data_IF_599448914244
#
_entry.id   IF_599448914244
#
_cell.length_a   1.000
_cell.length_b   1.000
_cell.length_c   1.000
_cell.angle_alpha   90.00
_cell.angle_beta   90.00
_cell.angle_gamma   90.00
#
_symmetry.space_group_name_H-M   'P 1'
#
loop_
_entity.id
_entity.type
_entity.pdbx_description
1 polymer ?
#
# COMPACT_ATOMS: atom_id res chain seq x y z
N UNK A 1 -5.97 22.47 25.74
CA UNK A 1 -4.97 21.82 25.15
C UNK A 1 -4.67 22.42 23.94
N UNK A 2 -3.31 22.88 23.51
CA UNK A 2 -2.55 23.49 22.37
C UNK A 2 -1.53 23.04 22.59
N UNK A 3 -0.88 23.19 21.30
CA UNK A 3 0.59 22.64 20.71
C UNK A 3 1.30 23.94 19.82
N UNK A 4 2.62 24.32 20.73
CA UNK A 4 3.33 24.91 19.79
C UNK A 4 4.97 24.51 19.37
N UNK A 5 5.12 24.81 18.25
CA UNK A 5 6.59 24.18 17.89
C UNK A 5 7.70 25.21 17.76
N UNK A 6 8.81 25.53 18.44
CA UNK A 6 10.05 25.86 18.40
C UNK A 6 11.03 24.90 17.92
N UNK A 7 12.05 25.69 16.94
CA UNK A 7 13.16 25.12 16.16
C UNK A 7 14.52 26.08 16.73
N UNK A 8 15.40 24.97 17.54
CA UNK A 8 16.80 25.75 17.82
C UNK A 8 18.11 24.73 17.43
N UNK A 9 18.67 25.57 17.42
CA UNK A 9 20.35 25.19 16.74
C UNK A 9 21.25 24.97 18.27
N UNK A 10 20.52 25.29 19.10
CA UNK A 10 21.12 26.08 20.83
C UNK A 10 20.32 24.70 21.83
N UNK A 11 21.12 23.43 21.79
CA UNK A 11 20.66 22.16 22.95
C UNK A 11 20.58 22.64 23.96
N UNK A 12 21.44 23.20 24.76
CA UNK A 12 21.93 23.67 25.82
C UNK A 12 20.88 24.69 26.13
N UNK A 13 20.71 25.55 25.63
CA UNK A 13 19.33 26.79 25.51
C UNK A 13 17.80 26.07 26.27
N UNK A 14 17.89 25.02 25.11
CA UNK A 14 16.90 24.58 24.93
C UNK A 14 16.10 23.83 26.19
N UNK A 15 17.29 22.78 26.39
CA UNK A 15 17.22 22.13 27.50
C UNK A 15 17.19 22.78 29.10
N UNK A 16 17.99 23.68 29.07
CA UNK A 16 18.38 24.44 30.38
C UNK A 16 17.01 25.31 30.62
N UNK A 17 16.35 25.93 29.35
CA UNK A 17 15.18 26.24 29.79
C UNK A 17 13.39 25.85 29.77
N UNK A 18 13.41 24.53 29.54
CA UNK A 18 12.70 23.23 29.60
C UNK A 18 12.72 22.98 31.15
N UNK A 19 14.35 22.75 31.66
CA UNK A 19 14.11 22.65 32.74
C UNK A 19 14.31 23.43 34.19
N UNK A 20 14.36 24.55 33.70
CA UNK A 20 14.33 25.76 34.55
C UNK A 20 13.63 25.49 36.10
N UNK A 21 14.38 25.74 36.80
CA UNK A 21 14.67 25.32 38.52
C UNK A 21 13.06 26.34 38.92
N UNK A 22 13.34 27.47 38.86
CA UNK A 22 12.34 28.71 39.16
C UNK A 22 11.02 28.16 38.23
N UNK A 23 10.79 27.48 37.30
CA UNK A 23 9.31 27.22 36.94
C UNK A 23 9.29 25.98 37.28
N UNK A 24 9.22 25.22 38.64
CA UNK A 24 9.22 23.82 38.66
C UNK A 24 9.88 22.74 37.06
N UNK A 25 10.58 23.12 36.55
CA UNK A 25 11.16 22.28 35.61
C UNK A 25 11.38 20.70 36.00
N UNK A 26 10.70 19.96 36.65
CA UNK A 26 10.86 18.37 36.77
C UNK A 26 10.76 17.92 35.39
N UNK A 27 11.39 16.93 35.26
CA UNK A 27 11.36 16.03 33.97
C UNK A 27 9.96 15.30 34.30
N UNK A 28 9.19 15.01 33.68
CA UNK A 28 8.37 14.55 33.61
C UNK A 28 8.39 12.96 33.20
N UNK A 29 8.99 12.83 32.03
CA UNK A 29 9.03 11.54 31.02
C UNK A 29 10.33 12.33 30.13
N UNK A 30 11.17 11.00 29.57
CA UNK A 30 12.03 11.12 28.90
C UNK A 30 12.79 10.22 28.28
N UNK A 31 13.17 9.90 27.13
CA UNK A 31 13.86 8.92 25.99
C UNK A 31 15.62 8.83 25.71
N UNK A 32 16.00 7.90 25.99
CA UNK A 32 17.81 8.07 25.59
C UNK A 32 18.54 9.17 26.55
N UNK A 33 18.30 9.60 27.49
CA UNK A 33 18.54 10.50 28.61
C UNK A 33 18.47 10.17 29.84
N UNK A 34 19.71 10.63 30.90
CA UNK A 34 19.51 10.71 31.48
C UNK A 34 18.87 10.87 32.67
N UNK A 35 17.81 11.13 33.13
CA UNK A 35 16.57 11.94 33.81
C UNK A 35 17.63 12.49 35.33
N UNK A 36 18.22 11.77 36.00
CA UNK A 36 19.36 11.91 37.00
C UNK A 36 20.49 13.16 36.82
N UNK A 37 20.88 12.68 35.05
CA UNK A 37 22.02 14.22 34.98
C UNK A 37 21.40 15.45 34.79
N UNK A 38 22.32 16.50 34.65
CA UNK A 38 22.29 17.81 35.34
C UNK A 38 21.65 18.69 33.33
N UNK A 39 21.04 19.24 33.50
CA UNK A 39 20.87 19.88 32.06
C UNK A 39 21.96 20.33 31.25
N UNK A 40 23.03 20.62 31.67
CA UNK A 40 24.25 20.76 30.68
C UNK A 40 24.91 19.67 30.70
N UNK A 41 24.89 18.59 31.51
CA UNK A 41 25.45 17.17 31.06
C UNK A 41 24.28 16.49 30.06
N UNK A 42 23.14 16.86 29.98
CA UNK A 42 22.37 16.15 29.08
C UNK A 42 22.69 16.82 27.79
N UNK A 43 22.87 18.37 27.85
CA UNK A 43 23.16 18.92 26.44
C UNK A 43 24.72 18.60 26.33
N UNK A 44 25.01 18.18 27.25
CA UNK A 44 26.71 17.79 26.24
C UNK A 44 26.26 16.00 25.56
N UNK A 45 25.51 15.28 26.40
CA UNK A 45 26.02 13.89 25.91
C UNK A 45 24.48 14.02 24.51
N UNK A 46 23.94 15.14 24.18
CA UNK A 46 23.44 15.22 22.88
C UNK A 46 24.02 16.03 21.80
N UNK A 47 24.76 16.86 22.45
CA UNK A 47 26.05 17.66 21.52
C UNK A 47 26.87 16.65 20.98
N UNK A 48 27.40 15.79 21.85
CA UNK A 48 28.07 15.04 21.32
C UNK A 48 27.95 13.77 20.37
N UNK A 49 26.16 13.29 20.25
CA UNK A 49 25.90 12.81 19.44
C UNK A 49 25.15 13.71 18.08
N UNK A 50 25.11 14.98 18.29
CA UNK A 50 24.62 15.65 17.02
C UNK A 50 25.09 16.18 16.03
N UNK A 51 24.60 15.19 14.81
CA UNK A 51 24.89 15.88 13.02
C UNK A 51 24.95 17.33 13.26
N UNK A 52 25.55 18.33 12.47
CA UNK A 52 25.84 19.82 11.96
C UNK A 52 24.20 20.21 11.05
N UNK A 53 23.54 19.96 11.70
CA UNK A 53 22.02 20.19 11.35
C UNK A 53 21.94 21.70 11.41
N UNK A 54 21.88 22.83 10.69
CA UNK A 54 20.81 24.34 10.91
C UNK A 54 19.82 24.06 12.46
N UNK A 55 19.05 23.35 12.75
CA UNK A 55 17.72 22.90 13.56
C UNK A 55 18.58 21.93 14.66
N UNK A 56 18.89 21.91 15.47
CA UNK A 56 19.16 20.75 16.30
C UNK A 56 18.48 19.99 17.33
N UNK A 57 17.36 20.83 17.43
CA UNK A 57 16.67 20.40 18.31
C UNK A 57 15.44 20.82 18.03
N UNK A 58 13.73 20.67 18.31
CA UNK A 58 12.54 21.11 18.13
C UNK A 58 12.30 21.16 19.93
N UNK A 59 11.42 22.25 20.01
CA UNK A 59 10.42 22.47 21.19
C UNK A 59 8.87 22.36 21.10
N UNK A 60 8.37 21.42 21.59
CA UNK A 60 7.24 21.18 21.60
C UNK A 60 6.57 21.95 23.02
N UNK A 61 5.81 22.87 23.05
CA UNK A 61 5.06 23.10 23.88
C UNK A 61 3.58 22.97 24.07
N UNK A 62 3.09 22.30 24.77
CA UNK A 62 1.77 21.57 25.59
C UNK A 62 1.40 22.52 26.45
N UNK A 63 0.17 23.38 25.93
CA UNK A 63 -0.72 24.36 27.66
C UNK A 63 -1.78 24.20 27.33
N UNK A 64 -2.27 23.96 28.57
CA UNK A 64 -3.57 23.40 29.37
C UNK A 64 -4.35 24.69 29.73
N UNK A 65 -5.55 24.85 29.61
CA UNK A 65 -6.80 26.04 29.79
C UNK A 65 -6.57 26.26 31.43
N UNK A 66 -6.75 27.42 31.89
CA UNK A 66 -6.65 27.93 32.78
C UNK A 66 -7.46 26.90 33.88
N UNK A 67 -8.90 26.03 33.47
CA UNK A 67 -9.87 25.70 34.14
C UNK A 67 -9.53 24.18 33.74
N UNK A 68 -8.81 23.68 33.15
CA UNK A 68 -8.16 22.11 33.12
C UNK A 68 -6.81 22.37 34.09
N UNK A 69 -6.05 23.27 34.01
CA UNK A 69 -5.13 23.16 35.08
C UNK A 69 -5.62 23.24 36.64
N UNK A 70 -6.53 23.85 36.96
CA UNK A 70 -7.17 24.07 38.42
C UNK A 70 -7.54 22.09 38.25
N UNK A 71 -8.02 21.84 37.62
CA UNK A 71 -8.54 20.54 37.39
C UNK A 71 -7.82 19.21 37.68
N UNK A 72 -6.77 19.40 36.87
CA UNK A 72 -5.65 18.36 37.18
C UNK A 72 -4.95 18.48 38.17
N UNK A 73 -4.45 20.17 39.14
CA UNK A 73 -3.81 20.33 40.01
C UNK A 73 -5.06 19.57 41.23
N UNK A 74 -5.95 19.52 41.22
CA UNK A 74 -7.23 18.98 42.22
C UNK A 74 -7.01 17.33 42.19
N UNK A 75 -6.59 16.69 41.53
CA UNK A 75 -6.64 15.10 41.45
C UNK A 75 -5.09 14.88 42.34
N UNK A 76 -5.12 13.69 42.73
CA UNK A 76 -4.00 13.11 43.51
C UNK A 76 -2.59 13.87 42.41
N UNK A 77 -1.40 13.62 43.23
CA UNK A 77 0.42 13.82 42.79
C UNK A 77 -0.25 14.98 41.78
N UNK A 78 -1.21 15.74 41.65
CA UNK A 78 -1.48 16.88 40.75
C UNK A 78 -1.80 16.64 39.10
N UNK A 79 -2.39 15.25 39.59
CA UNK A 79 -2.98 14.79 37.72
C UNK A 79 -1.35 14.13 36.95
N UNK A 80 -0.62 13.92 37.93
CA UNK A 80 0.45 13.53 37.14
C UNK A 80 0.86 12.44 36.19
N UNK A 81 0.09 11.53 36.53
CA UNK A 81 -0.15 10.22 35.65
C UNK A 81 -0.98 10.16 34.95
N UNK A 82 -1.88 10.75 34.83
CA UNK A 82 -3.11 11.15 33.72
C UNK A 82 -2.39 12.10 33.17
N UNK A 83 -1.46 13.33 32.99
CA UNK A 83 -0.91 14.12 32.51
C UNK A 83 0.15 13.14 31.81
N UNK A 84 1.29 12.18 31.70
CA UNK A 84 1.80 11.42 31.37
C UNK A 84 1.32 10.45 30.34
N UNK A 85 -0.16 10.13 30.96
CA UNK A 85 -0.68 9.26 29.52
C UNK A 85 -1.31 10.32 28.65
N UNK A 86 -1.57 11.20 29.03
CA UNK A 86 -2.56 12.42 27.54
C UNK A 86 -0.93 12.53 26.60
N UNK A 87 0.27 12.87 27.95
CA UNK A 87 1.25 13.46 26.57
C UNK A 87 2.15 12.47 26.27
N UNK A 88 1.86 11.10 26.59
CA UNK A 88 2.79 9.33 25.93
C UNK A 88 1.43 9.33 24.44
N UNK A 89 0.36 9.38 24.55
CA UNK A 89 -0.63 9.44 23.67
C UNK A 89 -0.41 10.66 22.70
N UNK A 90 -0.07 11.85 23.09
CA UNK A 90 0.20 12.36 21.71
C UNK A 90 1.40 12.26 21.43
N UNK A 91 2.69 11.76 21.73
CA UNK A 91 4.21 11.65 21.01
C UNK A 91 3.30 10.69 20.44
N UNK A 92 2.91 9.21 20.34
CA UNK A 92 2.68 8.57 19.76
C UNK A 92 1.66 8.92 18.39
N UNK A 93 0.34 9.85 18.74
CA UNK A 93 -0.04 10.37 17.61
C UNK A 93 0.54 11.00 16.34
N UNK A 94 1.78 11.61 17.16
CA UNK A 94 2.88 12.75 16.43
C UNK A 94 3.47 11.93 15.65
N UNK A 95 3.70 10.26 15.99
CA UNK A 95 4.71 8.93 15.47
C UNK A 95 3.76 8.78 14.07
N UNK A 96 2.25 8.35 14.81
CA UNK A 96 1.71 7.91 13.47
C UNK A 96 1.23 9.16 12.42
N UNK A 97 1.55 10.35 12.81
CA UNK A 97 1.43 11.53 11.69
C UNK A 97 2.84 11.47 10.95
N UNK A 98 3.84 10.71 11.27
CA UNK A 98 5.26 10.29 10.55
C UNK A 98 6.38 11.64 11.10
N UNK A 99 5.81 12.39 12.16
CA UNK A 99 7.28 13.10 13.34
C UNK A 99 7.51 11.89 14.31
N UNK A 100 8.19 10.58 13.56
CA UNK A 100 8.29 9.57 15.30
C UNK A 100 9.79 9.91 16.00
N UNK A 101 9.43 9.71 17.01
CA UNK A 101 10.23 10.07 18.09
C UNK A 101 10.70 9.27 18.90
N UNK A 102 10.62 8.01 18.32
CA UNK A 102 10.48 6.83 19.41
C UNK A 102 12.56 6.34 19.39
N UNK A 103 12.92 6.63 18.20
CA UNK A 103 14.45 6.62 17.94
C UNK A 103 14.97 7.63 18.34
N UNK A 104 14.29 9.09 18.73
CA UNK A 104 14.92 10.14 19.37
C UNK A 104 14.85 10.63 20.35
N UNK A 105 16.43 10.75 20.97
CA UNK A 105 16.29 11.64 22.18
C UNK A 105 15.39 12.74 22.47
N UNK A 106 14.55 12.50 23.98
CA UNK A 106 13.57 13.56 23.71
C UNK A 106 13.80 13.35 25.45
N UNK A 107 13.33 14.63 25.84
CA UNK A 107 13.11 15.18 27.75
C UNK A 107 11.73 16.00 27.26
N UNK A 108 10.47 15.70 28.46
CA UNK A 108 9.67 16.05 28.78
C UNK A 108 9.30 17.17 30.01
N UNK A 109 9.31 18.42 30.50
CA UNK A 109 9.50 18.74 31.67
C UNK A 109 8.55 19.98 31.28
N UNK A 110 7.67 19.66 32.80
CA UNK A 110 6.32 20.46 33.40
C UNK A 110 7.41 22.00 33.75
N UNK A 111 6.40 22.80 33.30
CA UNK A 111 6.44 23.99 33.92
C UNK A 111 4.72 24.34 34.63
N UNK A 112 4.79 25.00 35.49
CA UNK A 112 4.08 25.71 36.30
C UNK A 112 3.71 27.19 37.11
N UNK A 113 4.89 27.57 36.49
CA UNK A 113 4.90 28.84 37.27
C UNK A 113 4.23 29.78 36.20
N UNK A 114 3.36 29.72 35.34
CA UNK A 114 2.06 30.60 34.78
C UNK A 114 1.09 30.22 35.08
N UNK A 115 0.02 30.71 34.94
CA UNK A 115 -1.58 30.70 35.41
C UNK A 115 -1.64 29.42 34.62
N UNK A 116 -1.06 28.73 33.42
CA UNK A 116 -1.38 27.79 32.59
C UNK A 116 -0.32 25.98 33.00
N UNK A 117 -0.95 25.50 33.08
CA UNK A 117 -0.16 24.25 32.99
C UNK A 117 0.75 23.96 31.40
N UNK A 118 1.53 23.79 31.56
CA UNK A 118 2.82 23.77 30.45
C UNK A 118 3.86 23.04 30.32
N UNK A 119 4.07 21.91 29.37
CA UNK A 119 5.08 20.91 28.97
C UNK A 119 5.74 21.26 27.99
N UNK A 120 7.20 21.33 28.07
CA UNK A 120 8.29 21.11 27.09
C UNK A 120 8.84 19.84 26.68
N UNK A 121 8.15 19.85 25.80
CA UNK A 121 9.08 18.59 25.28
C UNK A 121 10.26 19.07 24.01
N UNK A 122 11.38 18.31 24.21
CA UNK A 122 12.73 18.89 23.81
C UNK A 122 13.03 17.63 23.25
N UNK A 123 12.95 17.53 21.52
CA UNK A 123 13.60 17.01 20.95
C UNK A 123 14.67 16.54 19.79
N UNK A 124 15.55 15.91 20.16
CA UNK A 124 17.17 16.13 19.55
C UNK A 124 16.56 15.51 18.03
N UNK A 125 17.15 16.43 16.97
CA UNK A 125 17.04 15.94 15.30
C UNK A 125 17.80 14.76 15.30
N UNK A 126 18.60 14.21 15.94
CA UNK A 126 19.69 13.67 15.25
C UNK A 126 19.29 12.00 16.33
N UNK A 127 18.89 10.98 15.62
CA UNK A 127 18.39 9.48 16.61
C UNK A 127 19.74 8.78 16.62
N UNK A 128 19.18 7.76 17.15
CA UNK A 128 19.91 6.68 18.06
C UNK A 128 21.15 6.15 16.95
N UNK A 129 20.96 6.15 15.48
CA UNK A 129 21.19 5.85 14.52
C UNK A 129 22.29 6.69 13.92
N UNK A 130 21.92 7.92 14.26
CA UNK A 130 22.60 9.02 13.39
C UNK A 130 21.90 9.39 12.34
N UNK A 131 20.51 9.69 11.92
CA UNK A 131 19.47 9.30 11.34
C UNK A 131 18.98 11.06 11.78
N UNK A 132 18.61 11.70 10.51
CA UNK A 132 17.75 13.12 10.74
C UNK A 132 16.21 12.72 11.38
N UNK A 133 15.67 12.92 12.09
CA UNK A 133 14.67 13.33 13.08
C UNK A 133 13.40 13.64 11.65
N UNK A 134 12.50 13.31 11.06
CA UNK A 134 11.36 13.54 10.64
C UNK A 134 10.81 14.73 10.59
N UNK A 135 11.11 15.90 10.22
CA UNK A 135 10.42 17.44 10.33
C UNK A 135 9.36 17.53 9.69
N UNK A 136 8.75 16.89 8.25
CA UNK A 136 8.26 17.30 7.62
C UNK A 136 6.95 17.69 8.54
N UNK A 137 5.91 18.84 8.38
CA UNK A 137 5.21 19.60 8.65
C UNK A 137 5.06 19.27 10.11
N UNK A 138 5.89 19.42 10.74
CA UNK A 138 6.08 18.83 12.62
C UNK A 138 5.20 20.26 13.15
N UNK A 139 5.02 21.76 12.80
CA UNK A 139 4.11 22.57 13.00
C UNK A 139 2.32 22.07 13.08
N UNK A 140 2.33 21.50 11.84
CA UNK A 140 0.48 20.87 11.58
C UNK A 140 0.17 19.71 12.60
N UNK A 141 1.67 19.14 11.92
CA UNK A 141 1.37 17.58 13.01
C UNK A 141 1.06 17.80 14.32
N UNK A 142 2.39 18.59 15.31
CA UNK A 142 1.93 19.05 16.45
C UNK A 142 0.28 19.57 16.92
N UNK A 143 0.07 20.60 16.06
CA UNK A 143 -1.25 21.25 16.38
C UNK A 143 -2.17 20.08 16.14
N UNK A 144 -2.63 19.14 15.20
CA UNK A 144 -3.66 18.66 14.95
C UNK A 144 -3.44 17.50 16.03
N UNK A 145 -2.49 17.00 16.46
CA UNK A 145 -2.22 15.65 17.27
C UNK A 145 -2.83 15.84 18.74
N UNK A 146 -2.22 17.01 18.82
CA UNK A 146 -2.62 18.04 20.06
C UNK A 146 -5.09 18.46 20.23
N UNK A 147 -4.85 18.46 19.13
CA UNK A 147 -6.50 18.31 18.76
C UNK A 147 -6.94 17.06 18.88
N UNK A 148 -6.60 15.86 18.42
CA UNK A 148 -7.05 15.06 18.30
C UNK A 148 -7.09 14.12 19.86
N UNK A 149 -5.82 14.10 20.47
CA UNK A 149 -5.68 13.78 22.03
C UNK A 149 -6.64 14.94 22.59
N UNK A 150 -6.42 16.35 22.72
CA UNK A 150 -8.09 16.49 23.51
C UNK A 150 -9.32 16.39 23.08
N UNK A 151 -9.82 16.29 21.95
CA UNK A 151 -10.79 15.89 21.59
C UNK A 151 -11.14 14.03 22.17
N UNK A 152 -9.87 13.24 22.45
CA UNK A 152 -10.10 11.99 23.11
C UNK A 152 -10.44 12.20 24.50
N UNK A 153 -9.92 13.04 24.97
CA UNK A 153 -9.99 13.17 26.34
C UNK A 153 -10.58 14.28 27.12
N UNK A 154 -12.01 15.04 26.05
CA UNK A 154 -12.77 15.75 26.51
C UNK A 154 -11.98 17.03 26.87
N UNK A 155 -10.85 17.48 26.70
CA UNK A 155 -10.34 18.60 26.56
C UNK A 155 -10.69 19.59 25.88
N UNK A 156 -10.26 21.16 25.73
CA UNK A 156 -10.69 21.78 25.42
C UNK A 156 -9.01 22.49 24.21
N UNK A 157 -9.70 21.93 23.21
CA UNK A 157 -8.63 22.52 21.65
C UNK A 157 -8.93 24.04 21.23
N UNK A 158 -8.55 24.63 20.61
CA UNK A 158 -8.48 26.03 19.61
C UNK A 158 -9.64 25.57 18.57
N UNK A 159 -10.33 26.33 18.47
CA UNK A 159 -11.92 26.05 17.51
C UNK A 159 -11.58 25.39 16.27
N UNK A 160 -10.18 26.50 15.79
CA UNK A 160 -10.11 25.96 14.10
C UNK A 160 -8.99 25.18 14.37
N UNK A 161 -8.73 24.62 15.12
CA UNK A 161 -7.40 23.38 15.41
C UNK A 161 -8.38 22.02 15.65
N UNK A 162 -9.68 22.20 15.88
CA UNK A 162 -10.47 20.81 16.21
C UNK A 162 -11.67 20.91 14.64
N UNK A 163 -12.11 21.56 14.05
CA UNK A 163 -12.25 22.09 12.75
C UNK A 163 -11.32 21.18 11.36
N UNK A 164 -10.38 21.68 11.53
CA UNK A 164 -8.88 20.99 10.69
C UNK A 164 -8.65 19.68 11.45
N UNK A 165 -8.79 19.35 12.60
CA UNK A 165 -9.03 17.46 13.11
C UNK A 165 -9.99 16.78 12.19
N UNK A 166 -11.05 17.44 12.85
CA UNK A 166 -12.40 16.81 11.89
C UNK A 166 -12.73 16.50 10.34
N UNK A 167 -11.97 18.02 9.76
CA UNK A 167 -11.73 18.20 8.02
C UNK A 167 -10.85 16.81 7.51
N UNK A 168 -9.92 16.83 8.41
CA UNK A 168 -8.30 15.59 7.99
C UNK A 168 -8.96 13.90 8.80
N UNK A 169 -9.84 13.43 9.95
CA UNK A 169 -10.67 12.31 9.52
C UNK A 169 -11.28 11.87 8.95
N UNK A 170 -12.38 13.27 8.54
CA UNK A 170 -13.44 12.98 7.35
C UNK A 170 -12.55 12.87 6.45
N UNK A 171 -11.63 13.61 5.55
CA UNK A 171 -10.69 12.76 4.26
C UNK A 171 -10.10 11.69 4.24
N UNK A 172 -9.73 11.43 5.20
CA UNK A 172 -8.75 10.12 5.98
C UNK A 172 -10.02 8.86 5.29
N UNK A 173 -11.08 9.53 6.19
CA UNK A 173 -12.00 8.11 6.17
C UNK A 173 -12.42 8.02 4.80
N UNK A 174 -12.72 9.07 3.75
CA UNK A 174 -13.47 9.42 2.45
C UNK A 174 -12.51 8.30 1.48
N UNK A 175 -10.55 8.32 1.62
CA UNK A 175 -10.04 7.73 1.21
C UNK A 175 -9.99 6.55 1.19
N UNK A 176 -9.89 6.28 2.56
CA UNK A 176 -9.86 4.68 2.84
C UNK A 176 -10.88 4.39 2.24
N UNK A 177 -12.39 4.64 2.25
CA UNK A 177 -13.51 4.42 1.49
C UNK A 177 -13.04 3.77 0.00
N UNK A 178 -12.55 4.93 -0.74
CA UNK A 178 -12.41 5.52 -1.90
C UNK A 178 -11.13 3.86 -2.09
N UNK A 179 -10.15 3.98 -1.61
CA UNK A 179 -9.23 2.85 -1.58
C UNK A 179 -9.84 1.45 -1.86
N UNK A 180 -10.86 1.33 -0.49
CA UNK A 180 -11.22 0.05 -0.80
C UNK A 180 -12.09 -0.17 -1.74
N UNK A 181 -13.25 1.01 -2.17
CA UNK A 181 -14.21 0.54 -3.57
C UNK A 181 -12.96 0.29 -4.65
N UNK A 182 -11.71 0.83 -4.76
CA UNK A 182 -10.83 0.48 -5.83
C UNK A 182 -10.11 -1.06 -5.96
N UNK A 183 -9.84 -1.31 -4.70
CA UNK A 183 -9.64 -2.95 -4.72
C UNK A 183 -10.74 -3.88 -4.73
N UNK A 184 -12.26 -3.57 -4.92
CA UNK A 184 -13.10 -4.38 -4.83
C UNK A 184 -13.68 -4.61 -6.14
N UNK A 185 -13.43 -3.07 -6.93
CA UNK A 185 -13.81 -3.21 -8.87
C UNK A 185 -13.51 -3.93 -8.98
N UNK A 186 -14.27 -5.28 -9.48
CA UNK A 186 -13.51 -6.15 -10.80
C UNK A 186 -12.83 -6.07 -11.86
N UNK A 187 -11.59 -5.76 -12.02
CA UNK A 187 -10.69 -5.88 -13.32
C UNK A 187 -10.92 -6.09 -14.23
N UNK A 188 -12.13 -7.10 -14.60
CA UNK A 188 -12.56 -8.40 -15.59
C UNK A 188 -14.08 -7.86 -15.47
N UNK A 189 -14.45 -6.82 -16.66
CA UNK A 189 -15.79 -7.46 -17.10
C UNK A 189 -16.70 -9.15 -17.02
N UNK A 190 -17.67 -9.27 -16.35
CA UNK A 190 -18.27 -9.87 -16.32
C UNK A 190 -18.38 -11.29 -17.45
N UNK A 191 -18.82 -10.66 -18.91
CA UNK A 191 -18.05 -11.37 -20.35
C UNK A 191 -16.50 -11.61 -20.38
N UNK A 192 -15.88 -10.82 -19.95
CA UNK A 192 -14.38 -11.46 -19.82
C UNK A 192 -13.80 -12.71 -19.10
N UNK A 193 -14.81 -12.58 -17.60
CA UNK A 193 -14.78 -13.69 -16.36
C UNK A 193 -15.05 -14.85 -16.83
N UNK A 194 -16.89 -15.21 -17.85
CA UNK A 194 -17.22 -16.08 -18.30
C UNK A 194 -16.77 -16.69 -19.47
N UNK A 195 -15.76 -15.46 -20.36
CA UNK A 195 -14.69 -16.67 -21.30
C UNK A 195 -13.99 -16.89 -20.86
N UNK A 196 -13.37 -16.49 -19.78
CA UNK A 196 -12.36 -17.62 -19.32
C UNK A 196 -12.27 -18.55 -18.67
N UNK A 197 -13.84 -18.35 -18.15
CA UNK A 197 -14.26 -20.08 -17.78
C UNK A 197 -14.79 -20.59 -18.63
N UNK A 198 -15.34 -20.27 -19.64
CA UNK A 198 -15.61 -20.93 -21.17
C UNK A 198 -14.64 -22.12 -21.48
N UNK A 199 -12.98 -20.84 -21.80
CA UNK A 199 -11.98 -21.35 -22.59
C UNK A 199 -11.64 -22.73 -21.33
N UNK A 200 -11.24 -22.58 -20.00
CA UNK A 200 -10.83 -23.42 -19.34
C UNK A 200 -11.33 -24.50 -19.08
N UNK A 201 -12.82 -25.17 -19.13
CA UNK A 201 -13.63 -26.18 -19.59
C UNK A 201 -13.53 -26.73 -21.02
N UNK A 202 -13.15 -25.83 -21.85
CA UNK A 202 -13.36 -26.41 -23.08
C UNK A 202 -11.78 -27.24 -23.09
N UNK A 203 -10.18 -26.52 -22.55
CA UNK A 203 -9.50 -27.16 -22.40
C UNK A 203 -9.49 -28.22 -21.94
N UNK A 204 -10.24 -27.99 -20.63
CA UNK A 204 -9.85 -29.65 -19.77
C UNK A 204 -10.33 -30.85 -20.20
N UNK A 205 -11.48 -30.17 -21.07
CA UNK A 205 -12.32 -31.51 -21.55
C UNK A 205 -11.75 -31.65 -22.83
N UNK A 206 -10.94 -31.00 -23.46
CA UNK A 206 -10.09 -31.26 -24.57
C UNK A 206 -8.77 -32.57 -23.98
N UNK A 207 -8.13 -32.15 -22.51
CA UNK A 207 -7.13 -33.01 -22.21
C UNK A 207 -8.09 -33.82 -21.78
N UNK A 208 -9.23 -34.26 -21.31
CA UNK A 208 -9.70 -35.78 -20.39
C UNK A 208 -9.81 -36.45 -21.90
N UNK A 209 -10.54 -36.29 -23.38
CA UNK A 209 -10.57 -36.45 -24.58
C UNK A 209 -9.63 -37.16 -25.08
N UNK A 210 -7.94 -35.98 -24.98
CA UNK A 210 -7.24 -36.52 -25.74
C UNK A 210 -6.25 -37.78 -24.92
N UNK A 211 -6.80 -37.45 -23.26
CA UNK A 211 -6.12 -38.70 -22.34
C UNK A 211 -6.84 -40.11 -22.38
N UNK A 212 -8.44 -40.02 -22.62
CA UNK A 212 -9.06 -41.16 -23.22
C UNK A 212 -8.61 -42.01 -24.03
N UNK A 213 -8.02 -41.16 -25.50
CA UNK A 213 -7.98 -41.90 -26.77
C UNK A 213 -6.60 -42.30 -26.38
N UNK A 214 -5.45 -41.72 -25.62
CA UNK A 214 -4.17 -42.29 -25.29
C UNK A 214 -4.48 -43.52 -24.88
N UNK A 215 -5.00 -43.61 -24.12
CA UNK A 215 -4.92 -45.01 -23.08
C UNK A 215 -6.13 -45.73 -24.00
N UNK A 216 -6.90 -45.68 -24.64
CA UNK A 216 -7.46 -46.35 -25.72
C UNK A 216 -7.05 -47.54 -26.93
N UNK A 217 -5.77 -46.35 -27.42
CA UNK A 217 -4.79 -47.03 -28.11
C UNK A 217 -4.11 -47.42 -27.91
N UNK A 218 -3.50 -47.40 -26.93
CA UNK A 218 -2.09 -47.88 -25.88
C UNK A 218 -2.82 -49.80 -25.50
N UNK A 219 -3.86 -49.51 -25.12
CA UNK A 219 -4.76 -50.44 -24.78
C UNK A 219 -4.80 -51.91 -25.59
N UNK A 220 -5.19 -51.09 -26.71
CA UNK A 220 -5.62 -51.87 -28.35
C UNK A 220 -4.11 -52.45 -28.88
N UNK A 221 -3.30 -51.71 -28.71
CA UNK A 221 -1.56 -51.75 -29.13
C UNK A 221 -0.83 -53.01 -28.45
N UNK A 222 -1.18 -53.15 -27.11
CA UNK A 222 -0.76 -53.97 -26.22
C UNK A 222 -1.59 -55.43 -26.17
N UNK A 223 -2.84 -55.21 -27.25
CA UNK A 223 -3.82 -56.62 -26.99
C UNK A 223 -3.75 -57.57 -28.19
N UNK A 224 -3.09 -56.68 -29.34
CA UNK A 224 -3.84 -57.51 -30.40
C UNK A 224 -2.27 -57.68 -30.83
N UNK A 225 -2.23 -58.86 -31.49
CA UNK A 225 -1.20 -59.63 -31.93
C UNK A 225 -1.28 -59.24 -33.48
N UNK A 226 -1.82 -58.74 -34.17
CA UNK A 226 -2.12 -58.19 -35.50
C UNK A 226 -2.60 -56.85 -36.02
N UNK A 227 -2.03 -56.09 -36.85
CA UNK A 227 -2.30 -55.18 -37.37
C UNK A 227 -3.97 -54.79 -38.01
N UNK A 228 -4.59 -55.67 -38.49
CA UNK A 228 -5.92 -55.98 -38.61
C UNK A 228 -6.86 -56.12 -37.11
N UNK A 229 -6.59 -56.65 -36.43
CA UNK A 229 -6.67 -56.73 -34.77
C UNK A 229 -6.74 -55.39 -34.13
N UNK A 230 -5.69 -54.96 -34.23
CA UNK A 230 -5.31 -53.41 -33.94
C UNK A 230 -6.42 -52.31 -34.87
N UNK A 231 -6.66 -52.54 -35.89
CA UNK A 231 -7.81 -51.62 -36.59
C UNK A 231 -9.07 -52.00 -36.16
N UNK A 232 -9.27 -53.26 -36.15
CA UNK A 232 -10.49 -53.81 -35.72
C UNK A 232 -11.54 -53.26 -34.17
N UNK A 233 -10.00 -53.11 -33.78
CA UNK A 233 -10.62 -52.81 -31.96
C UNK A 233 -10.89 -51.43 -32.32
N UNK A 234 -10.00 -50.82 -32.70
CA UNK A 234 -10.19 -48.99 -32.48
C UNK A 234 -11.11 -48.51 -33.34
N UNK A 235 -11.62 -49.40 -34.48
CA UNK A 235 -13.17 -49.41 -35.38
C UNK A 235 -14.56 -49.57 -34.25
N UNK A 236 -13.86 -50.74 -33.37
CA UNK A 236 -15.38 -50.69 -32.25
C UNK A 236 -15.29 -49.81 -31.31
N UNK A 237 -14.28 -49.13 -30.51
CA UNK A 237 -14.31 -47.90 -30.17
C UNK A 237 -14.51 -46.65 -31.10
N UNK A 238 -15.13 -46.39 -31.99
CA UNK A 238 -15.57 -45.52 -33.26
C UNK A 238 -14.37 -44.87 -33.30
N UNK A 239 -13.32 -45.50 -33.10
CA UNK A 239 -11.30 -44.81 -33.62
C UNK A 239 -11.38 -45.19 -34.83
N UNK A 240 -10.95 -44.38 -35.87
CA UNK A 240 -10.50 -44.38 -37.80
C UNK A 240 -8.89 -43.94 -37.92
N UNK A 241 -8.32 -44.36 -37.71
CA UNK A 241 -6.79 -44.10 -38.25
C UNK A 241 -6.67 -43.51 -39.80
N UNK A 242 -6.09 -42.55 -39.76
CA UNK A 242 -5.66 -41.95 -40.99
C UNK A 242 -4.42 -41.17 -40.83
N UNK A 243 -3.65 -41.18 -42.59
CA UNK A 243 -2.10 -40.75 -42.73
C UNK A 243 -2.26 -39.42 -42.88
N UNK A 244 -1.42 -38.40 -42.13
CA UNK A 244 -0.93 -37.23 -42.44
C UNK A 244 0.07 -36.44 -42.85
N UNK A 245 0.79 -36.16 -43.91
CA UNK A 245 1.78 -35.61 -44.29
C UNK A 245 2.64 -35.14 -43.67
N UNK A 246 2.02 -34.32 -42.64
CA UNK A 246 3.04 -33.07 -41.41
C UNK A 246 2.94 -33.92 -40.21
N UNK A 247 1.50 -34.73 -40.10
CA UNK A 247 1.90 -35.38 -38.33
C UNK A 247 1.30 -36.70 -37.97
N UNK A 248 1.81 -37.36 -39.40
CA UNK A 248 2.09 -38.66 -39.31
C UNK A 248 0.38 -39.30 -39.37
N UNK A 249 0.65 -40.68 -38.50
CA UNK A 249 -0.97 -41.16 -38.24
C UNK A 249 -1.18 -40.78 -37.12
N UNK A 250 -2.55 -40.45 -37.19
CA UNK A 250 -4.09 -39.68 -36.46
C UNK A 250 -4.95 -40.42 -36.26
N UNK A 251 -5.39 -40.75 -34.93
CA UNK A 251 -6.93 -41.01 -34.85
C UNK A 251 -8.07 -40.09 -35.03
N UNK A 252 -8.85 -40.10 -35.79
CA UNK A 252 -9.96 -39.70 -36.09
C UNK A 252 -11.47 -40.63 -35.49
N UNK A 253 -12.37 -39.46 -34.12
CA UNK A 253 -13.14 -39.69 -34.16
C UNK A 253 -13.93 -38.77 -33.98
N UNK A 254 -15.41 -39.17 -33.76
CA UNK A 254 -16.51 -38.41 -33.58
C UNK A 254 -16.95 -38.01 -32.25
N UNK A 255 -16.82 -37.08 -31.68
CA UNK A 255 -17.52 -36.30 -30.43
C UNK A 255 -18.74 -36.63 -30.13
N UNK A 256 -19.76 -36.77 -29.13
CA UNK A 256 -20.65 -37.00 -28.86
C UNK A 256 -21.49 -35.98 -29.42
N UNK A 257 -21.14 -34.61 -29.25
CA UNK A 257 -21.98 -33.41 -29.89
C UNK A 257 -21.56 -33.47 -32.28
N UNK A 258 -21.28 -34.92 -32.53
CA UNK A 258 -21.40 -35.02 -33.91
C UNK A 258 -20.17 -34.44 -34.66
N UNK A 259 -19.29 -33.58 -33.82
CA UNK A 259 -18.18 -33.01 -34.24
C UNK A 259 -16.80 -34.04 -34.68
N UNK A 260 -16.34 -33.99 -35.80
CA UNK A 260 -15.11 -35.31 -36.34
C UNK A 260 -13.89 -34.29 -35.55
N UNK A 261 -13.19 -35.16 -34.76
CA UNK A 261 -11.90 -34.80 -34.12
C UNK A 261 -10.78 -35.54 -34.63
N UNK A 262 -9.65 -34.78 -35.49
CA UNK A 262 -8.32 -35.37 -35.56
C UNK A 262 -6.95 -35.17 -34.56
N UNK A 263 -6.69 -36.35 -34.19
CA UNK A 263 -5.30 -36.00 -33.07
C UNK A 263 -4.20 -36.93 -33.65
N UNK A 264 -2.60 -36.22 -33.78
CA UNK A 264 -2.13 -37.01 -33.84
C UNK A 264 -1.56 -38.24 -33.07
N UNK A 265 -1.08 -39.38 -33.05
CA UNK A 265 -0.64 -40.26 -32.46
C UNK A 265 0.68 -39.64 -31.45
N UNK A 266 1.48 -39.29 -32.14
CA UNK A 266 2.55 -38.65 -31.40
C UNK A 266 2.54 -37.55 -30.96
N UNK A 267 2.36 -36.42 -31.59
CA UNK A 267 2.33 -35.18 -31.24
C UNK A 267 0.99 -34.33 -30.55
N UNK A 268 -0.21 -34.88 -30.54
CA UNK A 268 -1.31 -34.55 -29.98
C UNK A 268 -1.72 -35.29 -28.70
N UNK A 269 -1.21 -36.60 -28.77
CA UNK A 269 -1.88 -37.76 -27.73
C UNK A 269 -0.52 -37.98 -27.00
N UNK A 270 0.84 -37.80 -27.55
CA UNK A 270 1.97 -38.51 -26.57
C UNK A 270 1.90 -40.01 -26.87
N UNK A 271 1.31 -40.87 -27.66
CA UNK A 271 1.42 -42.31 -27.85
C UNK A 271 2.46 -42.67 -28.00
N UNK A 272 3.14 -43.74 -27.39
CA UNK A 272 4.38 -44.64 -27.90
C UNK A 272 4.17 -45.11 -28.94
N UNK A 273 4.81 -44.36 -30.06
CA UNK A 273 4.48 -45.62 -31.31
C UNK A 273 5.02 -46.46 -31.48
N UNK A 274 6.37 -47.15 -30.20
CA UNK A 274 6.96 -48.64 -30.53
C UNK A 274 5.86 -49.39 -30.08
N UNK A 275 4.64 -48.78 -29.74
CA UNK A 275 3.80 -50.46 -29.29
C UNK A 275 3.20 -49.99 -30.88
N UNK A 276 2.75 -49.19 -31.30
CA UNK A 276 1.75 -49.34 -32.81
C UNK A 276 2.23 -50.11 -33.81
N UNK A 277 1.66 -51.79 -34.15
CA UNK A 277 2.14 -52.39 -34.81
C UNK A 277 2.21 -51.40 -36.27
N UNK A 278 3.40 -52.12 -37.06
CA UNK A 278 3.64 -51.95 -38.90
C UNK A 278 2.31 -51.43 -39.92
N UNK A 279 1.78 -50.05 -39.40
CA UNK A 279 0.82 -49.35 -40.24
C UNK A 279 0.93 -49.16 -41.74
N UNK A 280 1.05 -50.19 -42.68
CA UNK A 280 1.43 -49.67 -44.08
C UNK A 280 -0.46 -49.58 -44.39
N UNK A 281 -0.89 -48.10 -43.83
CA UNK A 281 -2.01 -47.77 -44.17
C UNK A 281 -2.79 -47.65 -46.27
N UNK A 282 -3.17 -48.17 -46.32
CA UNK A 282 -3.05 -48.40 -48.09
C UNK A 282 -4.33 -46.63 -48.51
N UNK A 283 -3.32 -46.21 -49.25
CA UNK A 283 -4.41 -45.05 -49.21
C UNK A 283 -5.42 -44.91 -50.78
N UNK A 284 -6.48 -44.85 -49.44
CA UNK A 284 -7.82 -44.85 -50.41
C UNK A 284 -8.80 -43.99 -49.42
N UNK A 285 -9.07 -42.77 -49.54
CA UNK A 285 -10.16 -42.45 -49.11
C UNK A 285 -11.24 -42.36 -49.97
N UNK A 286 -12.26 -43.66 -49.18
CA UNK A 286 -13.17 -43.88 -50.18
C UNK A 286 -14.84 -42.95 -49.36
N UNK A 287 -14.86 -41.47 -50.11
CA UNK A 287 -16.27 -41.49 -50.58
C UNK A 287 -15.88 -39.96 -51.13
N UNK A 288 -16.97 -40.43 -52.36
CA UNK A 288 -17.50 -38.52 -53.39
C UNK A 288 -18.45 -37.90 -52.68
N UNK A 289 -17.84 -36.30 -52.51
CA UNK A 289 -18.68 -35.74 -52.49
C UNK A 289 -18.64 -34.39 -53.27
N UNK A 290 -19.28 -34.06 -54.25
CA UNK A 290 -19.08 -32.61 -55.37
C UNK A 290 -19.67 -31.64 -54.87
N UNK A 291 -19.07 -30.05 -55.55
CA UNK A 291 -19.86 -28.81 -55.30
C UNK A 291 -19.52 -28.51 -54.27
N UNK A 292 -18.78 -26.91 -54.41
CA UNK A 292 -19.39 -26.16 -55.28
C UNK A 292 -18.56 -24.88 -54.44
N UNK A 293 -17.71 -23.55 -55.40
CA UNK A 293 -17.61 -22.84 -55.18
C UNK A 293 -18.73 -21.86 -55.33
N UNK A 294 -18.74 -20.62 -54.37
CA UNK A 294 -19.06 -19.38 -55.13
C UNK A 294 -18.11 -18.17 -54.34
N UNK A 295 -17.87 -16.89 -54.91
CA UNK A 295 -17.58 -15.83 -55.10
C UNK A 295 -17.88 -15.10 -53.72
N UNK A 296 -16.93 -13.55 -53.53
CA UNK A 296 -17.10 -12.72 -52.91
C UNK A 296 -18.21 -11.84 -53.35
N UNK A 297 -19.45 -10.91 -52.61
CA UNK A 297 -18.95 -9.70 -53.20
C UNK A 297 -18.30 -9.28 -52.28
N UNK A 298 -17.64 -7.82 -53.00
CA UNK A 298 -17.64 -6.47 -52.25
C UNK A 298 -18.54 -5.60 -52.29
N UNK A 299 -18.70 -4.98 -51.03
CA UNK A 299 -19.62 -3.56 -51.25
C UNK A 299 -18.91 -2.54 -50.34
N UNK A 300 -18.92 -1.06 -50.53
CA UNK A 300 -18.55 0.09 -49.76
C UNK A 300 -18.60 0.58 -48.72
N UNK A 301 -17.93 1.22 -48.40
CA UNK A 301 -17.62 2.59 -47.13
C UNK A 301 -18.73 3.04 -46.53
N UNK A 302 -18.67 3.60 -45.70
CA UNK A 302 -19.12 4.79 -45.05
C UNK A 302 -18.37 5.12 -43.81
N UNK A 303 -17.91 6.70 -44.08
CA UNK A 303 -16.86 7.31 -42.89
C UNK A 303 -18.04 7.70 -41.89
N UNK A 304 -17.68 7.80 -40.86
CA UNK A 304 -17.94 9.22 -39.83
C UNK A 304 -17.66 9.11 -38.50
N UNK A 305 -16.11 9.25 -38.18
CA UNK A 305 -15.83 10.68 -37.67
C UNK A 305 -16.58 11.16 -36.61
N UNK A 306 -15.50 10.96 -35.34
CA UNK A 306 -15.09 12.18 -34.42
C UNK A 306 -14.69 11.53 -33.12
N UNK A 307 -13.79 11.74 -32.34
CA UNK A 307 -13.44 12.04 -31.10
C UNK A 307 -12.06 11.74 -30.55
N UNK A 308 -10.95 12.42 -30.67
CA UNK A 308 -9.59 12.62 -30.08
C UNK A 308 -9.29 12.11 -28.82
N UNK A 309 -9.28 11.23 -28.66
CA UNK A 309 -8.13 10.89 -27.48
C UNK A 309 -6.96 11.60 -27.65
N UNK A 310 -6.85 12.55 -26.47
CA UNK A 310 -4.99 12.86 -26.05
C UNK A 310 -5.26 13.21 -24.80
N UNK A 311 -4.23 12.57 -23.62
CA UNK A 311 -3.86 12.35 -22.52
C UNK A 311 -2.73 13.98 -22.83
N UNK A 312 -2.76 14.71 -21.84
CA UNK A 312 -2.20 15.77 -21.22
C UNK A 312 -2.66 16.15 -19.74
N UNK A 313 -2.18 15.14 -18.72
CA UNK A 313 -1.77 16.45 -17.23
C UNK A 313 -0.43 16.15 -16.87
N UNK A 314 0.02 17.57 -17.10
CA UNK A 314 1.33 17.56 -16.24
C UNK A 314 0.81 19.22 -16.12
N UNK A 315 0.79 19.73 -14.85
CA UNK A 315 0.56 20.88 -14.03
C UNK A 315 1.56 21.21 -14.33
N UNK A 316 2.44 22.33 -13.95
CA UNK A 316 3.26 22.74 -13.39
C UNK A 316 2.60 24.25 -12.45
N UNK A 317 2.79 24.03 -11.41
CA UNK A 317 2.91 25.07 -10.47
C UNK A 317 3.98 25.87 -10.46
N UNK A 318 3.79 26.77 -10.58
CA UNK A 318 4.90 27.87 -10.47
C UNK A 318 5.27 28.55 -9.37
N UNK A 319 6.26 28.43 -8.70
CA UNK A 319 6.27 29.35 -7.31
C UNK A 319 6.61 30.83 -7.58
N UNK A 320 5.92 31.61 -7.33
CA UNK A 320 6.45 33.23 -7.57
C UNK A 320 6.66 33.85 -5.86
N UNK A 321 7.34 34.01 -5.41
CA UNK A 321 7.97 34.60 -3.99
C UNK A 321 7.54 36.00 -3.62
N UNK A 322 7.46 36.25 -2.35
CA UNK A 322 7.31 37.86 -2.28
C UNK A 322 5.98 37.97 -1.18
N UNK A 323 5.74 37.97 0.09
CA UNK A 323 5.95 38.61 1.14
C UNK A 323 6.11 37.78 2.54
N UNK A 324 7.30 38.06 2.98
CA UNK A 324 7.49 37.49 4.69
C UNK A 324 7.36 38.41 5.55
N UNK A 325 5.94 38.44 6.22
CA UNK A 325 5.72 39.05 7.69
C UNK A 325 6.17 37.98 8.53
N UNK A 326 7.19 37.82 8.77
CA UNK A 326 7.88 37.03 9.77
C UNK A 326 7.22 37.79 11.13
N UNK A 327 6.73 36.08 11.94
CA UNK A 327 5.63 36.59 12.70
C UNK A 327 6.66 36.55 14.52
N UNK A 328 7.97 36.59 14.01
CA UNK A 328 9.30 36.21 15.03
C UNK A 328 9.24 37.68 15.32
N UNK A 329 9.84 38.48 14.17
CA UNK A 329 9.94 40.04 14.49
C UNK A 329 9.30 40.96 15.53
N UNK A 330 7.14 40.14 14.70
CA UNK A 330 6.41 41.43 15.87
C UNK A 330 6.84 40.84 17.08
N UNK A 331 6.77 39.66 17.56
CA UNK A 331 6.95 39.44 18.79
C UNK A 331 7.88 40.08 19.80
N UNK A 332 9.30 40.20 18.97
CA UNK A 332 10.18 41.05 19.79
C UNK A 332 10.47 42.47 19.67
N UNK A 333 9.40 43.08 18.96
CA UNK A 333 8.74 44.06 19.12
C UNK A 333 8.13 44.96 20.23
N UNK A 334 6.94 43.75 20.37
CA UNK A 334 6.17 43.77 21.35
C UNK A 334 6.60 43.70 22.57
N UNK A 335 7.93 43.18 23.21
CA UNK A 335 8.35 42.78 24.43
C UNK A 335 9.64 43.63 24.61
N UNK A 336 9.94 44.85 24.09
CA UNK A 336 10.85 45.99 24.07
C UNK A 336 11.98 45.25 24.47
N UNK A 337 12.54 44.09 23.32
CA UNK A 337 13.98 44.40 22.87
C UNK A 337 14.66 45.44 21.89
N UNK A 338 15.43 46.11 21.88
CA UNK A 338 16.53 46.43 20.98
C UNK A 338 17.33 45.67 20.27
N UNK A 339 16.99 45.81 19.00
CA UNK A 339 17.11 45.01 17.38
C UNK A 339 18.73 45.74 17.76
#
# INVERSE_FOLDING_TARGET
MNARVGQSSDISHSLGYAQNRDKDGGILLANFTDITASPEEQARDWMATANDYKTRCYTIIISFTPTETVMLRSMPDNGRDKIRTIIRDFLDELSERGNDVTECPYIVARHDNTDNEHFHIVIHTTDMNGKRFCDKFINKNANRAAACIAMKYGLEAPPKAVERETAHQEAEGQRRKEKAKRQHKPTASQLEIDEKMRRKRAVEEAAKRKSMLKYVIEKAAKKTDSTEAFIAALAEEGITLTRDEKKGICAVMTDPDGKIRKYSLAKDLGVDMTLIPNLSIQDKPVVKSQHSSPLKPLHHAQLNVDGSGSSRNAEHEINDGHNSDDPDEEWKRRNGYKL
#
